data_IF_387442606397
#
_entry.id   IF_387442606397
#
_cell.length_a   1.000
_cell.length_b   1.000
_cell.length_c   1.000
_cell.angle_alpha   90.00
_cell.angle_beta   90.00
_cell.angle_gamma   90.00
#
_symmetry.space_group_name_H-M   'P 1'
#
loop_
_entity.id
_entity.type
_entity.pdbx_description
1 polymer ?
#
# COMPACT_ATOMS: atom_id res chain seq x y z
N UNK A 1 12.13 18.49 30.36
CA UNK A 1 10.54 19.16 29.49
C UNK A 1 11.20 19.15 28.48
N UNK A 2 10.84 18.11 28.03
CA UNK A 2 10.16 17.76 26.18
C UNK A 2 9.71 18.87 25.58
N UNK A 3 9.73 19.50 24.91
CA UNK A 3 8.84 20.56 23.75
C UNK A 3 7.65 19.47 23.38
N UNK A 4 6.74 19.56 23.45
CA UNK A 4 5.49 19.54 22.78
C UNK A 4 5.47 20.12 21.57
N UNK A 5 6.00 19.89 20.66
CA UNK A 5 5.73 20.21 18.88
C UNK A 5 4.58 20.28 18.77
N UNK A 6 3.46 20.50 18.58
CA UNK A 6 2.20 20.13 18.07
C UNK A 6 2.94 20.47 16.83
N UNK A 7 2.78 19.04 16.40
CA UNK A 7 2.84 18.67 14.75
C UNK A 7 1.65 18.98 13.94
N UNK A 8 1.55 19.80 12.95
CA UNK A 8 0.49 20.43 12.29
C UNK A 8 -0.09 19.49 11.63
N UNK A 9 -1.63 19.56 11.97
CA UNK A 9 -2.59 18.33 10.92
C UNK A 9 -2.07 18.73 9.33
N UNK A 10 -1.72 18.05 8.70
CA UNK A 10 -1.41 18.09 7.27
C UNK A 10 -2.93 17.77 7.02
N UNK A 11 -3.84 18.70 6.12
CA UNK A 11 -5.18 18.84 5.37
C UNK A 11 -4.88 17.82 4.40
N UNK A 12 -6.06 16.50 4.33
CA UNK A 12 -6.26 15.95 2.87
C UNK A 12 -6.10 16.47 1.31
N UNK A 13 -6.95 17.76 1.39
CA UNK A 13 -6.41 18.42 0.32
C UNK A 13 -5.19 19.42 0.05
N UNK A 14 -4.33 19.06 0.90
CA UNK A 14 -3.05 20.10 1.01
C UNK A 14 -1.86 18.78 0.16
N UNK A 15 -2.45 17.25 0.98
CA UNK A 15 -1.89 16.07 0.38
C UNK A 15 -2.14 16.07 -1.38
N UNK A 16 -3.41 16.03 -1.48
CA UNK A 16 -3.35 16.09 -2.69
C UNK A 16 -3.32 16.92 -3.33
N UNK A 17 -2.93 18.39 -3.38
CA UNK A 17 -2.29 19.21 -4.25
C UNK A 17 -0.74 18.74 -4.38
N UNK A 18 -0.05 18.03 -3.17
CA UNK A 18 0.89 17.86 -2.98
C UNK A 18 1.40 16.87 -4.18
N UNK A 19 0.68 15.78 -4.00
CA UNK A 19 1.05 14.80 -4.82
C UNK A 19 0.70 14.88 -6.23
N UNK A 20 -0.25 15.36 -6.44
CA UNK A 20 -0.50 15.90 -8.27
C UNK A 20 0.50 16.75 -8.69
N UNK A 21 1.50 17.26 -7.74
CA UNK A 21 2.68 17.56 -8.68
C UNK A 21 3.82 16.37 -8.80
N UNK A 22 3.73 15.24 -8.26
CA UNK A 22 4.72 14.04 -8.71
C UNK A 22 4.27 13.59 -9.81
N UNK A 23 5.13 13.51 -10.81
CA UNK A 23 5.04 13.76 -12.35
C UNK A 23 4.77 12.02 -12.05
N UNK A 24 3.75 11.59 -13.18
CA UNK A 24 4.17 10.37 -13.69
C UNK A 24 4.95 9.13 -14.29
N UNK A 25 5.01 8.17 -14.21
CA UNK A 25 6.18 7.60 -15.17
C UNK A 25 5.97 7.62 -16.90
N UNK A 26 6.90 8.57 -17.62
CA UNK A 26 7.27 9.17 -18.73
C UNK A 26 6.56 8.24 -19.43
N UNK A 27 7.33 6.54 -19.63
CA UNK A 27 7.44 5.80 -19.99
C UNK A 27 6.83 4.64 -20.10
N UNK A 28 5.15 4.03 -19.18
CA UNK A 28 5.18 3.28 -18.70
C UNK A 28 5.22 1.72 -19.33
N UNK A 29 5.33 0.72 -18.72
CA UNK A 29 5.84 0.01 -19.57
C UNK A 29 4.67 -1.28 -19.15
N UNK A 30 3.88 -2.10 -19.87
CA UNK A 30 2.41 -2.76 -19.94
C UNK A 30 2.79 -3.96 -19.53
N UNK A 31 4.26 -4.58 -19.10
CA UNK A 31 4.41 -5.68 -18.46
C UNK A 31 4.59 -5.68 -16.89
N UNK A 32 5.09 -4.40 -16.77
CA UNK A 32 5.26 -4.42 -15.27
C UNK A 32 4.13 -3.74 -14.75
N UNK A 33 2.72 -3.59 -15.59
CA UNK A 33 1.37 -3.07 -15.32
C UNK A 33 1.81 -1.74 -14.20
N UNK A 34 2.49 -0.87 -14.53
CA UNK A 34 3.11 0.20 -13.98
C UNK A 34 1.83 1.81 -14.11
N UNK A 35 0.64 1.15 -13.53
CA UNK A 35 -0.09 2.48 -13.41
C UNK A 35 0.20 3.48 -12.07
N UNK A 36 -0.08 4.46 -12.36
CA UNK A 36 0.31 5.63 -11.66
C UNK A 36 -1.12 5.41 -10.68
N UNK A 37 -1.16 5.42 -9.23
CA UNK A 37 -2.10 5.26 -8.37
C UNK A 37 -2.71 7.20 -8.42
N UNK A 38 -4.16 7.75 -8.71
CA UNK A 38 -4.57 9.34 -8.57
C UNK A 38 -4.01 9.73 -6.82
N UNK A 39 -3.51 10.52 -7.23
CA UNK A 39 -3.50 11.73 -6.04
C UNK A 39 -4.54 11.89 -5.12
N UNK A 40 -5.84 11.59 -5.52
CA UNK A 40 -6.98 11.32 -4.68
C UNK A 40 -7.04 10.06 -4.12
N UNK A 41 -6.77 8.99 -4.50
CA UNK A 41 -6.24 7.65 -3.79
C UNK A 41 -5.21 7.54 -3.42
N UNK A 42 -3.94 8.15 -3.43
CA UNK A 42 -2.77 8.13 -3.04
C UNK A 42 -2.97 8.58 -1.33
N UNK A 43 -3.67 9.76 -1.76
CA UNK A 43 -4.00 10.82 -0.26
C UNK A 43 -5.23 10.08 0.25
N UNK A 44 -6.20 9.31 -0.21
CA UNK A 44 -7.07 8.66 0.86
C UNK A 44 -6.33 7.36 1.41
N UNK A 45 -5.35 6.62 0.73
CA UNK A 45 -4.67 5.56 1.37
C UNK A 45 -3.59 6.07 2.84
N UNK A 46 -3.08 7.15 2.08
CA UNK A 46 -2.35 7.65 3.33
C UNK A 46 -2.23 8.56 4.47
N UNK A 47 -3.45 9.30 4.10
CA UNK A 47 -4.21 10.09 5.36
C UNK A 47 -5.02 8.61 6.58
N UNK A 48 -5.59 7.48 5.70
CA UNK A 48 -6.27 6.48 6.71
C UNK A 48 -4.60 6.39 7.30
N UNK A 49 -3.83 5.91 7.35
CA UNK A 49 -2.57 5.22 7.61
C UNK A 49 -2.24 6.31 9.00
N UNK A 50 -2.18 7.42 8.44
CA UNK A 50 -1.18 8.90 9.31
C UNK A 50 -2.31 9.01 10.27
N UNK A 51 -3.34 9.17 9.77
CA UNK A 51 -4.29 9.76 11.02
C UNK A 51 -5.11 8.99 11.49
N UNK A 52 -6.13 7.92 11.08
CA UNK A 52 -7.02 6.59 11.50
C UNK A 52 -6.10 5.81 12.45
N UNK A 53 -5.00 5.37 11.88
CA UNK A 53 -4.30 4.16 12.56
C UNK A 53 -2.85 4.29 12.98
N UNK A 54 -2.36 6.46 12.82
CA UNK A 54 -1.18 5.88 13.02
C UNK A 54 0.22 5.58 13.19
N UNK A 55 0.26 4.96 11.61
CA UNK A 55 1.59 4.17 11.01
C UNK A 55 2.43 5.02 10.13
N UNK A 56 2.43 6.00 10.05
CA UNK A 56 3.14 6.62 9.31
C UNK A 56 4.09 8.00 9.73
N UNK A 57 3.11 8.78 10.97
CA UNK A 57 3.45 9.91 11.02
C UNK A 57 5.02 9.15 12.61
N UNK A 58 6.17 9.78 12.21
CA UNK A 58 7.59 9.25 12.88
C UNK A 58 7.60 7.86 12.81
N UNK A 59 7.15 7.33 11.68
CA UNK A 59 7.81 5.78 11.39
C UNK A 59 8.36 5.56 10.11
N UNK A 60 9.15 4.18 10.21
CA UNK A 60 10.15 3.55 9.33
C UNK A 60 8.67 3.12 8.24
N UNK A 61 9.04 3.99 7.02
CA UNK A 61 8.02 3.11 5.47
C UNK A 61 8.71 2.70 4.28
N UNK A 62 8.27 1.72 3.63
CA UNK A 62 8.97 1.18 2.89
C UNK A 62 7.65 1.47 1.66
N UNK A 63 7.62 1.81 0.36
CA UNK A 63 6.85 2.00 -1.07
C UNK A 63 7.65 0.67 -1.24
N UNK A 64 6.58 -0.33 -1.82
CA UNK A 64 7.22 -1.64 -2.27
C UNK A 64 6.60 -1.90 -4.08
N UNK A 65 7.83 -1.45 -5.01
CA UNK A 65 6.92 -0.91 -6.27
C UNK A 65 6.71 0.17 -6.61
N UNK A 66 7.38 1.23 -5.99
CA UNK A 66 7.18 3.01 -5.75
C UNK A 66 6.95 3.50 -6.96
N UNK A 67 7.72 3.34 -8.29
CA UNK A 67 7.34 3.57 -9.30
C UNK A 67 8.05 5.18 -9.42
N UNK A 68 7.02 6.36 -9.29
CA UNK A 68 7.91 7.44 -9.38
C UNK A 68 8.15 8.45 -7.98
N UNK A 69 7.20 7.32 -7.52
CA UNK A 69 7.69 8.02 -5.51
C UNK A 69 6.12 8.65 -4.62
N UNK A 70 4.93 8.56 -5.77
CA UNK A 70 4.31 9.07 -5.31
C UNK A 70 3.53 8.92 -3.88
N UNK A 71 3.41 7.56 -3.22
CA UNK A 71 3.56 6.94 -1.74
C UNK A 71 4.00 7.54 -1.01
N UNK A 72 5.45 7.04 -1.17
CA UNK A 72 6.84 7.47 -0.55
C UNK A 72 7.19 8.87 -0.29
N UNK A 73 6.59 9.48 -1.46
CA UNK A 73 6.94 11.07 -1.25
C UNK A 73 5.91 11.48 -0.36
N UNK A 74 4.74 11.07 -0.01
CA UNK A 74 2.89 11.53 0.93
C UNK A 74 3.67 10.83 1.80
N UNK A 75 4.21 9.92 2.18
CA UNK A 75 4.64 9.21 3.24
C UNK A 75 5.43 10.20 4.30
N UNK A 76 6.55 10.59 3.49
CA UNK A 76 7.71 11.61 3.93
C UNK A 76 7.01 12.84 4.11
N UNK A 77 6.20 13.53 3.39
CA UNK A 77 5.44 14.90 3.67
C UNK A 77 4.49 14.35 4.32
N UNK A 78 3.99 13.69 5.22
CA UNK A 78 2.94 13.29 6.16
C UNK A 78 3.86 13.24 7.27
N UNK A 79 5.48 13.36 7.51
CA UNK A 79 6.33 13.19 8.70
C UNK A 79 6.63 12.01 8.91
N UNK A 80 6.46 10.92 8.22
CA UNK A 80 7.30 9.66 8.28
C UNK A 80 8.91 10.45 9.01
N UNK A 81 9.48 8.74 9.45
CA UNK A 81 10.80 9.33 9.85
C UNK A 81 11.58 9.20 8.61
N UNK A 82 12.03 7.67 7.87
CA UNK A 82 12.48 7.58 7.04
C UNK A 82 11.26 6.66 6.25
N UNK A 83 11.90 7.02 5.06
CA UNK A 83 11.14 5.98 3.86
C UNK A 83 11.79 5.60 2.60
N UNK A 84 12.00 3.94 2.40
CA UNK A 84 12.56 3.76 1.20
C UNK A 84 11.58 3.12 -0.25
N UNK A 85 11.72 3.80 -0.91
CA UNK A 85 10.72 3.53 -2.14
C UNK A 85 12.16 2.74 -2.71
N UNK A 86 11.54 1.39 -3.50
CA UNK A 86 12.46 0.55 -4.20
C UNK A 86 11.34 0.10 -5.36
N UNK A 87 12.37 0.11 -6.75
CA UNK A 87 10.97 -0.36 -8.39
C UNK A 87 12.82 -0.89 -8.58
N UNK A 88 12.02 -2.15 -9.67
CA UNK A 88 13.12 -2.49 -10.61
C UNK A 88 13.02 -1.65 -12.02
N UNK A 89 12.30 -0.72 -12.31
CA UNK A 89 12.18 -0.29 -13.12
C UNK A 89 13.40 1.30 -12.75
N UNK A 90 14.62 1.21 -13.53
CA UNK A 90 15.30 2.38 -13.51
C UNK A 90 14.80 3.24 -14.05
N UNK A 91 14.38 3.77 -15.06
CA UNK A 91 12.94 4.92 -15.24
C UNK A 91 12.72 6.10 -14.17
N UNK A 92 11.79 4.90 -13.44
CA UNK A 92 11.01 5.20 -12.44
C UNK A 92 11.53 5.60 -11.21
N UNK A 93 12.50 5.13 -10.67
CA UNK A 93 13.61 5.46 -9.59
C UNK A 93 13.91 6.56 -10.37
N UNK A 94 14.24 7.05 -11.54
CA UNK A 94 15.33 8.37 -12.26
C UNK A 94 14.18 9.51 -11.64
N UNK A 95 12.82 9.07 -12.54
CA UNK A 95 11.78 10.06 -11.97
C UNK A 95 11.65 10.34 -10.45
N UNK A 96 11.56 9.13 -10.08
CA UNK A 96 11.57 9.65 -8.43
C UNK A 96 12.18 10.35 -7.56
N UNK A 97 13.94 10.35 -8.02
CA UNK A 97 14.45 10.64 -7.70
C UNK A 97 14.43 12.61 -7.91
N UNK A 98 14.02 12.65 -9.53
CA UNK A 98 13.64 14.35 -9.85
C UNK A 98 12.39 14.88 -9.02
N UNK A 99 11.22 13.84 -8.74
CA UNK A 99 9.88 14.28 -7.85
C UNK A 99 9.99 14.33 -6.77
N UNK A 100 11.48 14.41 -6.16
CA UNK A 100 12.07 14.80 -4.55
C UNK A 100 12.81 16.14 -4.86
N UNK A 101 11.95 17.05 -5.54
CA UNK A 101 12.10 18.57 -5.49
C UNK A 101 11.98 19.61 -4.33
N UNK A 102 11.20 19.01 -3.05
CA UNK A 102 11.75 19.54 -1.43
C UNK A 102 12.65 19.25 -0.62
N UNK A 103 13.47 20.33 -0.41
CA UNK A 103 14.88 19.62 0.17
C UNK A 103 14.36 18.94 1.20
N UNK A 104 13.47 19.18 2.16
CA UNK A 104 13.16 18.49 3.47
C UNK A 104 12.85 17.21 3.33
N UNK A 105 12.51 16.65 1.97
CA UNK A 105 11.73 15.44 1.41
C UNK A 105 13.18 14.25 1.47
N UNK A 106 14.25 15.14 0.39
CA UNK A 106 15.43 14.38 0.22
C UNK A 106 16.23 13.92 0.96
N UNK A 107 16.05 14.39 2.47
CA UNK A 107 16.97 13.74 3.19
C UNK A 107 15.88 12.37 4.28
N UNK A 108 14.63 12.82 3.80
CA UNK A 108 14.29 11.55 4.53
C UNK A 108 13.46 10.14 3.82
N UNK A 109 14.34 10.88 2.11
CA UNK A 109 13.47 9.44 1.39
C UNK A 109 14.78 9.07 0.76
N UNK A 110 15.21 7.65 0.70
CA UNK A 110 15.97 6.24 -0.29
C UNK A 110 15.70 5.88 -1.40
N UNK A 111 15.90 6.34 -2.45
CA UNK A 111 15.68 5.65 -3.84
C UNK A 111 16.23 4.26 -4.11
N UNK A 112 16.07 3.22 -4.27
CA UNK A 112 16.29 1.79 -4.48
C UNK A 112 16.03 1.59 -5.62
N UNK A 113 17.27 0.85 -6.65
CA UNK A 113 16.56 0.34 -8.11
C UNK A 113 17.16 -1.25 -7.96
N UNK A 114 16.13 -2.10 -7.94
CA UNK A 114 16.08 -3.36 -7.56
C UNK A 114 15.14 -4.26 -7.53
N UNK A 115 14.97 -5.40 -7.39
CA UNK A 115 13.71 -6.46 -7.54
C UNK A 115 13.43 -6.53 -6.06
N UNK A 116 12.16 -6.29 -5.46
CA UNK A 116 11.63 -6.49 -4.14
C UNK A 116 12.23 -7.52 -3.21
N UNK A 117 12.92 -8.61 -3.99
CA UNK A 117 13.35 -9.47 -3.33
C UNK A 117 14.93 -9.05 -2.47
N UNK A 118 15.50 -8.02 -2.98
CA UNK A 118 16.92 -7.96 -2.19
C UNK A 118 16.32 -6.47 -0.91
N UNK A 119 15.06 -6.43 -0.82
CA UNK A 119 14.83 -5.65 0.68
C UNK A 119 15.01 -6.83 1.69
N UNK A 120 15.82 -6.47 2.93
CA UNK A 120 15.48 -7.20 4.16
C UNK A 120 15.36 -5.80 4.84
N UNK A 121 15.28 -6.51 6.68
CA UNK A 121 15.57 -5.80 7.69
C UNK A 121 13.71 -5.84 7.90
N UNK A 122 13.38 -4.90 8.45
CA UNK A 122 12.33 -4.63 9.56
C UNK A 122 11.55 -2.90 9.39
N UNK A 123 10.49 -2.82 8.50
CA UNK A 123 9.78 -1.32 8.70
C UNK A 123 8.89 -1.61 9.13
N UNK A 124 8.06 0.02 9.98
CA UNK A 124 7.00 -0.35 10.96
C UNK A 124 5.58 -0.45 9.98
N UNK A 125 5.97 0.14 8.65
CA UNK A 125 4.63 0.33 7.87
C UNK A 125 5.27 -0.11 6.25
N UNK A 126 4.80 -0.58 5.91
CA UNK A 126 4.60 -0.99 4.27
C UNK A 126 3.63 -0.74 3.38
N UNK A 127 3.66 0.20 2.48
CA UNK A 127 2.30 0.79 1.50
C UNK A 127 3.01 0.20 0.26
N UNK A 128 1.62 -0.44 -0.51
CA UNK A 128 2.21 -0.42 -1.84
C UNK A 128 0.97 -0.58 -2.99
N UNK A 129 1.28 -0.44 -3.96
CA UNK A 129 -0.03 -0.35 -5.24
C UNK A 129 0.65 -1.31 -6.21
N UNK A 130 0.45 -3.19 -6.09
CA UNK A 130 1.52 -3.56 -6.50
C UNK A 130 0.59 -4.17 -7.79
N UNK A 131 1.27 -4.64 -8.97
CA UNK A 131 0.83 -5.23 -10.64
C UNK A 131 -0.25 -5.96 -10.02
N UNK A 132 -1.42 -5.23 -10.69
CA UNK A 132 -2.58 -6.27 -10.31
C UNK A 132 -2.78 -7.80 -10.53
N UNK A 133 -1.70 -8.46 -11.52
CA UNK A 133 -1.27 -10.02 -11.90
C UNK A 133 -2.18 -10.12 -13.55
N UNK A 134 -2.66 -8.97 -14.26
CA UNK A 134 -3.63 -9.12 -15.29
C UNK A 134 -2.04 -9.51 -16.52
N UNK A 135 -0.73 -9.24 -16.48
CA UNK A 135 0.32 -9.63 -17.52
C UNK A 135 1.39 -10.75 -16.42
N UNK A 136 1.55 -10.36 -15.35
CA UNK A 136 2.29 -11.35 -14.45
C UNK A 136 1.39 -12.16 -13.71
N UNK A 137 0.82 -13.25 -14.14
CA UNK A 137 -0.22 -13.87 -12.87
C UNK A 137 0.49 -14.09 -11.80
N UNK A 138 0.14 -13.73 -10.53
CA UNK A 138 0.49 -14.21 -9.27
C UNK A 138 1.54 -13.04 -9.02
N UNK A 139 1.89 -11.75 -9.46
CA UNK A 139 2.64 -11.13 -8.96
C UNK A 139 2.35 -10.02 -7.85
N UNK A 140 1.00 -9.72 -7.84
CA UNK A 140 0.56 -8.72 -6.39
C UNK A 140 0.69 -10.40 -5.47
N UNK A 141 0.70 -11.34 -5.85
CA UNK A 141 1.16 -12.39 -4.33
C UNK A 141 2.66 -12.17 -3.65
N UNK A 142 3.91 -12.05 -4.32
CA UNK A 142 4.78 -12.32 -4.42
C UNK A 142 5.15 -10.54 -3.76
N UNK A 143 4.47 -9.93 -3.85
CA UNK A 143 4.45 -8.33 -3.31
C UNK A 143 4.45 -8.44 -2.11
N UNK A 144 3.15 -8.88 -1.88
CA UNK A 144 1.94 -9.19 -0.72
C UNK A 144 2.89 -9.70 -0.08
N UNK A 145 3.56 -11.23 0.00
CA UNK A 145 4.47 -12.03 0.70
C UNK A 145 5.57 -11.36 1.20
N UNK A 146 6.48 -10.46 0.40
CA UNK A 146 7.30 -9.39 0.67
C UNK A 146 6.83 -8.43 1.70
N UNK A 147 5.98 -8.05 1.58
CA UNK A 147 5.64 -6.61 2.40
C UNK A 147 5.24 -7.09 3.56
N UNK A 148 4.60 -8.53 3.74
CA UNK A 148 4.15 -9.30 5.09
C UNK A 148 5.78 -9.66 5.75
N UNK A 149 6.59 -9.95 5.13
CA UNK A 149 7.82 -10.46 5.65
C UNK A 149 8.64 -9.41 6.20
N UNK A 150 8.73 -8.19 5.71
CA UNK A 150 9.55 -6.60 6.13
C UNK A 150 8.96 -6.09 7.08
N UNK A 151 7.48 -6.25 6.81
CA UNK A 151 6.32 -4.84 7.33
C UNK A 151 5.87 -5.80 8.99
N UNK A 152 5.86 -4.79 9.79
CA UNK A 152 4.72 -4.91 11.03
C UNK A 152 3.45 -4.54 10.45
N UNK A 153 3.08 -3.55 9.88
CA UNK A 153 2.24 -3.02 8.84
C UNK A 153 1.71 -3.17 7.65
N UNK A 154 0.70 -3.33 6.57
CA UNK A 154 1.11 -3.31 4.94
C UNK A 154 -0.66 -2.97 5.09
N UNK A 155 -0.30 -1.70 4.00
CA UNK A 155 -1.21 -0.98 3.09
C UNK A 155 -1.22 -1.45 1.38
N UNK A 156 -1.90 -2.42 1.31
CA UNK A 156 -1.89 -2.70 0.07
C UNK A 156 -2.88 -2.63 -1.05
N UNK A 157 -2.99 -2.27 -1.87
CA UNK A 157 -4.27 -1.98 -3.09
C UNK A 157 -4.27 -3.43 -3.56
N UNK A 158 -5.71 -3.56 -4.00
CA UNK A 158 -5.63 -4.63 -5.15
C UNK A 158 -6.74 -4.50 -5.75
N UNK A 159 -7.45 -5.48 -7.09
CA UNK A 159 -8.53 -5.08 -7.42
C UNK A 159 -9.78 -5.95 -6.18
N UNK A 160 -10.99 -4.74 -6.65
CA UNK A 160 -12.01 -5.48 -6.32
C UNK A 160 -12.71 -6.84 -7.05
N UNK A 161 -13.11 -7.97 -6.20
CA UNK A 161 -13.29 -9.15 -7.09
C UNK A 161 -14.53 -9.00 -7.50
N UNK A 162 -15.63 -8.59 -7.48
CA UNK A 162 -16.65 -7.91 -8.39
C UNK A 162 -17.06 -6.60 -8.17
N UNK A 163 -17.29 -6.45 -9.84
CA UNK A 163 -18.19 -5.10 -10.53
C UNK A 163 -19.75 -4.53 -9.89
N UNK A 164 -19.48 -4.48 -8.56
CA UNK A 164 -20.56 -4.05 -8.23
C UNK A 164 -21.27 -2.59 -8.35
N UNK A 165 -22.41 -2.29 -9.12
CA UNK A 165 -22.73 -1.17 -9.55
C UNK A 165 -23.41 -0.25 -8.72
N UNK A 166 -23.63 -1.25 -7.19
CA UNK A 166 -24.81 -0.63 -6.63
C UNK A 166 -22.96 0.09 -5.82
N UNK A 167 -22.01 -0.68 -5.17
CA UNK A 167 -20.94 -0.12 -4.85
C UNK A 167 -20.60 1.00 -5.32
N UNK A 168 -20.66 1.25 -6.72
CA UNK A 168 -19.48 2.08 -7.46
C UNK A 168 -20.43 3.60 -6.79
N UNK A 169 -22.37 3.41 -6.79
CA UNK A 169 -23.25 4.23 -6.74
C UNK A 169 -22.39 4.86 -5.73
N UNK A 170 -22.41 3.89 -4.34
CA UNK A 170 -22.03 4.44 -2.64
C UNK A 170 -21.66 4.98 -2.69
N UNK A 171 -20.12 4.59 -3.28
CA UNK A 171 -18.61 5.41 -3.44
C UNK A 171 -18.92 6.29 -4.29
N UNK A 172 -19.64 6.82 -5.20
CA UNK A 172 -20.06 8.05 -5.65
C UNK A 172 -20.83 9.28 -4.80
N UNK A 173 -21.65 8.78 -3.43
CA UNK A 173 -22.28 9.19 -2.85
C UNK A 173 -21.58 9.46 -1.34
N UNK A 174 -20.61 8.52 -1.21
CA UNK A 174 -19.51 8.91 0.25
C UNK A 174 -18.17 10.00 -0.08
N UNK A 175 -17.58 9.81 1.22
CA UNK A 175 -16.67 10.64 1.24
C UNK A 175 -15.41 10.00 0.29
N UNK A 176 -15.66 9.11 -0.51
CA UNK A 176 -14.68 8.58 -1.30
C UNK A 176 -14.12 6.89 -0.93
N UNK A 177 -14.77 6.92 0.22
CA UNK A 177 -13.85 5.21 0.54
C UNK A 177 -15.23 4.50 1.43
N UNK A 178 -15.18 3.20 1.43
CA UNK A 178 -16.27 2.77 2.21
C UNK A 178 -15.54 1.25 2.48
N UNK A 179 -16.06 0.81 4.11
CA UNK A 179 -15.43 -0.21 4.87
C UNK A 179 -16.15 -1.52 3.80
N UNK A 180 -15.62 -2.55 4.00
CA UNK A 180 -16.03 -3.67 3.07
C UNK A 180 -15.46 -5.33 3.39
N UNK A 181 -16.20 -6.26 3.40
CA UNK A 181 -15.70 -7.78 3.45
C UNK A 181 -14.02 -8.27 2.67
N UNK A 182 -13.34 -8.41 3.38
CA UNK A 182 -12.67 -9.21 3.18
C UNK A 182 -12.85 -10.57 1.76
N UNK A 183 -12.25 -10.41 0.30
CA UNK A 183 -12.40 -11.48 -0.36
C UNK A 183 -11.94 -12.68 0.97
N UNK A 184 -12.32 -14.27 0.25
CA UNK A 184 -12.41 -15.03 1.17
C UNK A 184 -11.16 -15.80 1.01
N UNK A 185 -10.55 -15.39 -0.38
CA UNK A 185 -9.05 -15.43 -0.97
C UNK A 185 -8.12 -14.94 -0.37
N UNK A 186 -8.40 -14.18 0.01
CA UNK A 186 -7.28 -12.79 0.51
C UNK A 186 -7.24 -12.79 1.80
N UNK A 187 -7.69 -13.19 2.27
CA UNK A 187 -8.63 -13.43 3.88
C UNK A 187 -7.06 -14.51 4.14
N UNK A 188 -7.82 -15.87 3.45
CA UNK A 188 -7.09 -16.83 3.44
C UNK A 188 -5.29 -17.18 3.47
N UNK A 189 -4.90 -16.31 2.10
CA UNK A 189 -4.02 -16.07 1.93
C UNK A 189 -3.25 -15.28 2.81
N UNK A 190 -3.35 -13.68 3.32
CA UNK A 190 -3.06 -13.31 4.28
C UNK A 190 -2.62 -14.11 5.61
N UNK A 191 -3.37 -14.54 5.80
CA UNK A 191 -3.53 -15.54 7.81
C UNK A 191 -1.99 -16.74 7.26
N UNK A 192 -2.41 -17.55 6.19
CA UNK A 192 -1.40 -18.19 5.81
C UNK A 192 0.10 -17.86 5.70
N UNK A 193 0.21 -16.17 5.72
CA UNK A 193 1.89 -15.65 5.27
C UNK A 193 1.71 -14.62 6.35
N UNK A 194 0.80 -15.02 7.67
CA UNK A 194 1.19 -14.69 9.01
C UNK A 194 0.49 -13.18 9.12
N UNK A 195 -0.22 -12.98 8.41
CA UNK A 195 -1.04 -10.90 8.42
C UNK A 195 -2.11 -11.80 9.18
N UNK A 196 -2.58 -10.52 9.89
CA UNK A 196 -4.19 -10.48 10.31
C UNK A 196 -4.98 -9.02 9.07
N UNK A 197 -6.02 -9.21 8.68
CA UNK A 197 -6.80 -8.08 7.99
C UNK A 197 -7.36 -7.60 9.29
N UNK A 198 -7.15 -6.27 9.09
CA UNK A 198 -7.86 -5.25 10.14
C UNK A 198 -9.01 -4.49 9.59
N UNK A 199 -8.88 -4.14 8.73
CA UNK A 199 -9.48 -3.34 7.74
C UNK A 199 -9.73 -3.50 6.08
N UNK A 200 -10.64 -3.31 5.68
CA UNK A 200 -10.60 -2.98 3.63
C UNK A 200 -11.31 -2.25 3.81
N UNK A 201 -10.81 -1.35 3.00
CA UNK A 201 -11.89 -0.10 2.44
C UNK A 201 -11.82 0.08 0.61
N UNK A 202 -13.25 -0.15 0.11
CA UNK A 202 -13.27 -0.22 -0.95
C UNK A 202 -12.91 1.77 -1.67
N UNK A 203 -12.19 2.15 -2.84
CA UNK A 203 -11.97 2.92 -3.18
C UNK A 203 -12.20 3.07 -4.89
N UNK A 204 -12.80 4.16 -5.44
CA UNK A 204 -12.75 4.53 -6.64
C UNK A 204 -11.36 4.66 -7.40
N UNK A 205 -11.37 3.89 -8.61
CA UNK A 205 -9.80 4.19 -9.05
C UNK A 205 -10.52 4.39 -10.37
N UNK A 206 -10.04 5.47 -11.18
CA UNK A 206 -9.93 5.68 -12.71
C UNK A 206 -8.77 5.60 -13.42
N UNK A 207 -8.40 4.82 -14.54
CA UNK A 207 -7.14 5.13 -15.16
C UNK A 207 -7.54 5.65 -16.73
N UNK A 208 -6.94 6.50 -16.62
CA UNK A 208 -6.73 7.12 -18.45
C UNK A 208 -6.26 5.89 -19.14
N UNK A 209 -6.74 6.44 -20.30
CA UNK A 209 -6.14 5.62 -21.43
C UNK A 209 -4.48 5.68 -21.19
N UNK A 210 -3.72 4.70 -20.80
CA UNK A 210 -2.60 4.71 -20.95
C UNK A 210 -2.16 4.03 -21.79
N UNK A 211 -2.37 2.66 -23.02
CA UNK A 211 -2.25 1.82 -23.86
C UNK A 211 -3.05 1.89 -25.04
N UNK A 212 -2.82 1.45 -26.10
CA UNK A 212 -3.42 1.45 -27.84
C UNK A 212 -4.57 0.22 -27.65
N UNK A 213 -4.26 -1.02 -26.50
CA UNK A 213 -5.19 -1.93 -26.20
C UNK A 213 -6.41 -1.26 -25.38
N UNK A 214 -6.44 -0.24 -24.67
CA UNK A 214 -7.73 0.26 -23.53
C UNK A 214 -8.45 0.90 -25.20
N UNK A 215 -9.78 0.50 -25.15
CA UNK A 215 -11.02 0.59 -26.01
C UNK A 215 -11.65 2.03 -25.12
N UNK A 216 -11.74 2.22 -23.98
CA UNK A 216 -12.37 3.17 -23.61
C UNK A 216 -11.37 4.49 -22.62
N UNK A 217 -11.84 5.81 -23.10
CA UNK A 217 -10.86 6.70 -22.73
C UNK A 217 -10.55 6.74 -21.23
N UNK A 218 -11.44 6.28 -20.32
CA UNK A 218 -11.40 6.26 -18.60
C UNK A 218 -12.10 4.32 -18.61
N UNK A 219 -11.54 4.36 -17.53
CA UNK A 219 -11.62 2.84 -17.05
C UNK A 219 -11.89 3.35 -15.54
N UNK A 220 -12.98 3.08 -14.62
CA UNK A 220 -13.29 3.36 -13.67
C UNK A 220 -13.70 1.85 -13.09
N UNK A 221 -13.08 1.68 -12.11
CA UNK A 221 -12.97 0.33 -11.59
C UNK A 221 -13.05 0.80 -9.86
N UNK A 222 -12.97 -0.21 -9.31
CA UNK A 222 -12.92 -0.56 -7.75
C UNK A 222 -11.53 -1.28 -7.50
N UNK A 223 -11.13 -0.23 -6.17
CA UNK A 223 -9.67 -0.98 -6.05
C UNK A 223 -10.15 -1.29 -3.90
N UNK A 224 -9.59 -2.60 -3.62
CA UNK A 224 -9.59 -2.53 -2.54
C UNK A 224 -8.24 -2.42 -1.51
N UNK A 225 -8.64 -1.31 -0.48
CA UNK A 225 -7.30 -1.42 0.14
C UNK A 225 -7.15 -2.03 1.26
N UNK A 226 -6.45 -3.11 1.64
CA UNK A 226 -5.95 -3.88 2.49
C UNK A 226 -5.28 -2.84 3.46
N UNK A 227 -5.85 -3.02 4.95
CA UNK A 227 -4.51 -2.66 6.31
C UNK A 227 -4.80 -4.14 6.75
N UNK A 228 -3.44 -4.41 6.69
CA UNK A 228 -3.20 -5.91 7.21
C UNK A 228 -1.96 -5.70 8.74
N UNK A 229 -2.30 -6.36 9.66
CA UNK A 229 -0.91 -6.50 10.60
C UNK A 229 -0.74 -7.75 10.54
N UNK A 230 0.74 -7.47 11.32
CA UNK A 230 1.60 -8.92 11.23
C UNK A 230 0.98 -9.76 12.28
N UNK A 231 1.16 -10.67 12.27
CA UNK A 231 0.68 -11.74 13.78
C UNK A 231 2.10 -11.57 14.46
N UNK A 232 2.08 -11.46 15.83
CA UNK A 232 3.21 -11.43 16.65
C UNK A 232 3.44 -13.19 16.55
N UNK A 233 4.61 -13.99 16.09
CA UNK A 233 4.63 -15.10 16.67
C UNK A 233 4.67 -15.41 17.91
N UNK A 234 3.56 -15.93 18.35
CA UNK A 234 3.18 -16.62 19.76
C UNK A 234 4.31 -17.81 19.84
N UNK A 235 5.89 -17.60 19.87
CA UNK A 235 6.67 -18.60 20.66
C UNK A 235 5.95 -19.85 20.88
N UNK A 236 6.19 -20.81 20.33
CA UNK A 236 5.43 -22.09 20.55
C UNK A 236 5.68 -22.93 21.62
N UNK A 237 4.71 -22.42 22.65
CA UNK A 237 4.75 -23.23 24.18
C UNK A 237 3.09 -23.61 23.97
N UNK A 238 2.51 -24.00 22.82
CA UNK A 238 1.00 -25.04 22.99
C UNK A 238 1.78 -26.21 23.31
N UNK A 239 1.85 -26.63 24.62
CA UNK A 239 1.38 -28.16 25.63
C UNK A 239 0.78 -28.88 25.25
N UNK A 240 0.41 -29.75 23.89
CA UNK A 240 -0.14 -30.87 23.85
C UNK A 240 -1.24 -31.15 25.03
N UNK A 241 -2.64 -30.99 25.17
CA UNK A 241 -3.41 -31.15 25.87
C UNK A 241 -3.39 -32.99 25.99
N UNK A 242 -3.34 -32.95 27.34
CA UNK A 242 -3.14 -34.74 27.62
C UNK A 242 -4.71 -35.18 28.04
N UNK A 243 -5.01 -35.87 27.07
CA UNK A 243 -6.24 -36.58 26.96
C UNK A 243 -6.06 -37.68 28.29
N UNK A 244 -7.08 -37.90 29.07
CA UNK A 244 -7.13 -38.81 30.20
C UNK A 244 -7.32 -39.82 29.69
N UNK A 245 -6.57 -41.15 30.15
CA UNK A 245 -6.84 -42.53 29.85
C UNK A 245 -7.80 -42.84 30.66
N UNK A 246 -8.67 -43.04 30.08
CA UNK A 246 -9.61 -43.68 30.49
C UNK A 246 -9.13 -45.33 31.22
N UNK A 247 -9.15 -45.57 32.66
CA UNK A 247 -8.80 -47.35 33.32
C UNK A 247 -10.30 -47.82 33.19
N UNK A 248 -10.72 -48.63 32.47
CA UNK A 248 -11.54 -49.62 32.40
C UNK A 248 -11.92 -49.98 33.67
N UNK A 249 -13.06 -50.28 34.20
CA UNK A 249 -13.90 -51.55 34.90
C UNK A 249 -15.16 -51.48 34.52
#
# INVERSE_FOLDING_TARGET
MGEFTQKRLVRKLELELFLAKVAPQPKPQAHLEQYTVSEQLAANMLYIAAYTNDDIIGKSVLDLGCGTGRLALGAAFLGAENVVGIDIDRLAIKTARENTTHPHLADKVEWVNGDIDIISGKFDTVVQNPPFGVQTREADRAFLVKALEVGDVVYSLHNHPEADERLIKMLKSSKGFLQVEPSPFMQRFIYKHGGAIQAVYALPMTIPKMFDFHKKVRHDFIIDLYVIRKIANQSTSVSAPRYPTGKHL
#
